data_IF_172343671175
#
_entry.id   IF_172343671175
#
_cell.length_a   1.000
_cell.length_b   1.000
_cell.length_c   1.000
_cell.angle_alpha   90.00
_cell.angle_beta   90.00
_cell.angle_gamma   90.00
#
_symmetry.space_group_name_H-M   'P 1'
#
loop_
_entity.id
_entity.type
_entity.pdbx_description
1 polymer ?
#
# COMPACT_ATOMS: atom_id res chain seq x y z
N UNK A 1 2.07 16.20 30.85
CA UNK A 1 1.78 17.35 30.34
C UNK A 1 2.41 17.41 29.24
N UNK A 2 2.18 17.46 27.73
CA UNK A 2 2.97 18.25 26.74
C UNK A 2 2.74 19.98 26.94
N UNK A 3 3.85 20.68 26.58
CA UNK A 3 4.09 21.75 26.43
C UNK A 3 3.76 22.41 24.91
N UNK A 4 3.04 23.79 24.61
CA UNK A 4 3.24 24.13 23.35
C UNK A 4 4.71 24.82 22.59
N UNK A 5 5.66 24.50 23.10
CA UNK A 5 7.42 24.24 23.30
C UNK A 5 7.71 23.03 22.63
N UNK A 6 7.20 22.11 23.33
CA UNK A 6 7.83 20.77 23.21
C UNK A 6 6.82 20.55 21.43
N UNK A 7 5.50 20.79 21.39
CA UNK A 7 4.71 20.68 20.27
C UNK A 7 6.03 21.44 19.11
N UNK A 8 6.11 22.36 19.25
CA UNK A 8 6.81 23.76 17.92
C UNK A 8 8.14 23.14 17.54
N UNK A 9 8.76 22.35 19.19
CA UNK A 9 10.16 21.64 18.40
C UNK A 9 9.79 20.31 17.62
N UNK A 10 8.73 19.31 17.60
CA UNK A 10 8.78 18.74 16.88
C UNK A 10 8.79 18.75 15.64
N UNK A 11 7.29 20.23 15.27
CA UNK A 11 6.92 20.58 14.20
C UNK A 11 8.31 21.26 13.40
N UNK A 12 9.21 21.52 13.87
CA UNK A 12 10.32 22.38 13.63
C UNK A 12 11.51 21.04 13.13
N UNK A 13 11.49 19.73 13.27
CA UNK A 13 11.91 18.70 13.07
C UNK A 13 12.05 18.59 11.13
N UNK A 14 13.58 17.99 10.59
CA UNK A 14 13.64 17.85 9.43
C UNK A 14 12.49 17.22 8.58
N UNK A 15 12.13 17.26 7.30
CA UNK A 15 11.36 16.19 6.36
C UNK A 15 11.18 14.93 7.18
N UNK A 16 10.38 14.88 7.22
CA UNK A 16 9.80 13.27 7.93
C UNK A 16 10.24 12.43 6.92
N UNK A 17 10.58 10.99 6.97
CA UNK A 17 10.92 10.34 5.87
C UNK A 17 10.02 9.39 5.77
N UNK A 18 9.87 9.59 4.25
CA UNK A 18 8.12 8.96 3.84
C UNK A 18 8.85 7.62 3.35
N UNK A 19 8.39 6.50 3.95
CA UNK A 19 8.65 5.08 4.10
C UNK A 19 7.91 3.95 3.45
N UNK A 20 6.73 4.31 2.64
CA UNK A 20 5.91 3.80 1.67
C UNK A 20 5.76 4.33 -0.04
N UNK A 21 5.42 3.57 -0.95
CA UNK A 21 5.01 3.81 -2.01
C UNK A 21 4.60 5.20 -2.31
N UNK A 22 4.99 6.15 -3.11
CA UNK A 22 4.87 7.57 -2.86
C UNK A 22 3.34 7.63 -4.08
N UNK A 23 3.97 6.82 -5.21
CA UNK A 23 2.72 6.74 -6.13
C UNK A 23 1.28 6.26 -5.93
N UNK A 24 0.84 6.24 -4.28
CA UNK A 24 -0.50 6.08 -4.24
C UNK A 24 -0.90 7.20 -3.41
N UNK A 25 -0.44 8.27 -2.99
CA UNK A 25 -0.72 9.83 -3.07
C UNK A 25 -0.76 10.74 -3.73
N UNK A 26 -1.59 11.72 -3.06
CA UNK A 26 -1.30 13.13 -3.78
C UNK A 26 -0.45 13.87 -3.54
N UNK A 27 0.43 14.74 -4.44
CA UNK A 27 1.39 15.32 -4.10
C UNK A 27 1.38 16.24 -2.76
N UNK A 28 0.42 17.10 -2.58
CA UNK A 28 -0.17 17.41 -1.39
C UNK A 28 -0.43 16.34 -0.38
N UNK A 29 -0.64 15.80 -0.35
CA UNK A 29 -0.84 14.14 0.85
C UNK A 29 0.83 13.76 1.35
N UNK A 30 1.88 14.10 -0.10
CA UNK A 30 2.71 13.59 0.33
C UNK A 30 3.85 14.84 1.27
N UNK A 31 3.37 15.90 0.60
CA UNK A 31 4.20 17.10 1.31
C UNK A 31 3.38 17.51 3.01
N UNK A 32 1.80 17.21 3.20
CA UNK A 32 1.56 17.23 4.06
C UNK A 32 2.15 16.16 5.38
N UNK A 33 2.29 14.77 4.72
CA UNK A 33 3.21 14.22 5.75
C UNK A 33 4.94 14.36 5.47
N UNK A 34 5.14 14.70 4.66
CA UNK A 34 6.67 15.18 4.98
C UNK A 34 7.25 15.96 5.77
N UNK A 35 6.15 17.18 5.73
CA UNK A 35 6.48 18.10 6.62
C UNK A 35 5.73 18.07 8.46
N UNK A 36 4.90 17.22 7.89
CA UNK A 36 4.49 17.76 9.27
C UNK A 36 4.38 16.10 10.55
N UNK A 37 5.07 14.98 9.49
CA UNK A 37 4.84 13.63 10.05
C UNK A 37 5.39 13.29 11.44
N UNK A 38 6.63 14.04 11.77
CA UNK A 38 6.97 13.60 12.96
C UNK A 38 5.88 14.54 14.23
N UNK A 39 5.43 15.57 13.73
CA UNK A 39 4.22 15.74 14.47
C UNK A 39 3.17 15.05 14.80
N UNK A 40 2.24 14.56 13.57
CA UNK A 40 1.55 13.63 13.68
C UNK A 40 2.00 12.29 14.09
N UNK A 41 3.03 11.43 13.96
CA UNK A 41 3.59 10.61 14.50
C UNK A 41 3.61 10.80 15.70
N UNK A 42 3.93 11.72 16.91
CA UNK A 42 4.40 11.89 18.07
C UNK A 42 2.84 12.07 19.04
N UNK A 43 1.72 13.09 18.13
CA UNK A 43 0.22 12.71 18.64
C UNK A 43 -0.25 11.25 18.41
N UNK A 44 0.41 10.69 17.70
CA UNK A 44 -0.95 9.19 17.50
C UNK A 44 0.17 8.42 18.66
N UNK A 45 1.23 8.76 18.63
CA UNK A 45 1.79 7.53 19.88
C UNK A 45 1.49 7.85 21.03
N UNK A 46 1.35 9.00 21.32
CA UNK A 46 1.81 9.76 22.78
C UNK A 46 2.74 10.15 23.46
N UNK A 47 3.63 10.76 22.66
CA UNK A 47 4.84 11.19 22.97
C UNK A 47 4.14 12.74 23.14
N UNK A 48 3.31 13.39 22.23
CA UNK A 48 2.93 14.70 22.43
C UNK A 48 1.40 14.45 23.16
N UNK A 49 0.80 14.75 23.92
CA UNK A 49 -0.38 14.50 24.35
C UNK A 49 -1.32 15.94 23.52
N UNK A 50 -2.15 15.73 23.33
CA UNK A 50 -3.10 16.80 22.68
C UNK A 50 -3.39 18.21 23.61
N UNK A 51 -2.97 19.34 23.00
CA UNK A 51 -3.45 20.87 23.77
C UNK A 51 -4.18 21.34 23.49
N UNK A 52 -4.87 20.76 22.42
CA UNK A 52 -6.65 21.51 21.65
C UNK A 52 -7.62 20.70 21.28
N UNK A 53 -8.36 21.00 21.36
CA UNK A 53 -9.42 20.12 21.07
C UNK A 53 -9.85 19.85 19.39
N UNK A 54 -9.21 20.46 18.62
CA UNK A 54 -8.54 19.87 17.15
C UNK A 54 -7.32 18.81 16.88
N UNK A 55 -6.71 18.72 17.64
CA UNK A 55 -5.77 17.85 17.99
C UNK A 55 -6.20 16.24 18.70
N UNK A 56 -7.20 16.12 19.27
CA UNK A 56 -8.01 15.79 19.61
C UNK A 56 -8.77 14.52 18.62
N UNK A 57 -9.74 15.22 17.78
CA UNK A 57 -10.61 14.96 16.89
C UNK A 57 -9.61 14.18 16.08
N UNK A 58 -8.33 15.32 15.60
CA UNK A 58 -7.36 14.48 14.65
C UNK A 58 -7.15 13.03 15.01
N UNK A 59 -6.66 13.09 16.41
CA UNK A 59 -6.46 11.94 17.06
C UNK A 59 -7.11 10.65 16.73
N UNK A 60 -8.50 11.27 17.21
CA UNK A 60 -9.67 9.97 17.12
C UNK A 60 -9.66 9.84 15.44
N UNK A 61 -9.97 10.90 14.52
CA UNK A 61 -10.05 10.30 12.92
C UNK A 61 -8.84 9.43 12.56
N UNK A 62 -7.82 9.95 13.21
CA UNK A 62 -6.44 8.69 12.21
C UNK A 62 -6.57 7.54 12.49
N UNK A 63 -7.19 7.17 14.45
CA UNK A 63 -6.87 5.87 14.90
C UNK A 63 -8.55 5.24 14.36
N UNK A 64 -9.38 6.27 13.23
CA UNK A 64 -10.82 5.14 13.67
C UNK A 64 -10.61 4.71 11.86
N UNK A 65 -11.65 3.25 12.25
CA UNK A 65 -11.82 2.92 10.83
C UNK A 65 -11.95 3.68 9.54
N UNK A 66 -12.50 4.55 9.52
CA UNK A 66 -13.23 5.46 8.20
C UNK A 66 -12.35 6.24 7.77
N UNK A 67 -12.49 6.99 6.65
CA UNK A 67 -11.68 7.84 5.75
C UNK A 67 -11.61 8.90 6.63
N UNK A 68 -10.97 9.80 7.16
CA UNK A 68 -11.31 11.01 7.11
C UNK A 68 -11.45 12.15 6.32
N UNK A 69 -12.27 13.02 6.67
CA UNK A 69 -12.66 14.52 5.66
C UNK A 69 -10.93 15.49 5.37
N UNK A 70 -11.03 15.59 7.06
CA UNK A 70 -10.07 17.20 6.79
C UNK A 70 -8.27 16.29 6.45
N UNK A 71 -7.78 16.81 5.56
CA UNK A 71 -7.12 16.78 4.69
C UNK A 71 -5.77 16.49 5.32
N UNK A 72 -5.63 16.89 6.63
CA UNK A 72 -3.87 16.54 7.29
C UNK A 72 -4.06 14.93 7.73
N UNK A 73 -5.63 14.96 8.73
CA UNK A 73 -6.22 13.43 9.48
C UNK A 73 -5.87 12.54 8.12
N UNK A 74 -6.74 12.43 6.62
CA UNK A 74 -6.77 11.89 5.84
C UNK A 74 -5.06 11.66 5.59
N UNK A 75 -4.40 12.35 5.37
CA UNK A 75 -2.99 12.51 4.65
C UNK A 75 -2.15 11.38 5.76
N UNK A 76 -2.61 11.47 6.78
CA UNK A 76 -1.53 10.98 7.86
C UNK A 76 -2.56 9.16 7.70
N UNK A 77 -3.76 9.21 8.18
CA UNK A 77 -4.04 7.86 7.93
C UNK A 77 -4.11 7.07 6.80
N UNK A 78 -4.43 7.53 6.03
CA UNK A 78 -3.81 6.92 4.34
C UNK A 78 -2.34 6.40 4.60
N UNK A 79 -0.98 7.24 5.29
CA UNK A 79 -0.14 6.67 5.07
C UNK A 79 0.48 5.78 6.13
N UNK A 80 -0.68 5.43 7.60
CA UNK A 80 -0.39 4.75 8.18
C UNK A 80 -0.66 3.33 8.03
N UNK A 81 -2.34 3.24 6.90
CA UNK A 81 -2.68 2.11 6.65
C UNK A 81 -1.95 1.81 5.40
N UNK A 82 -1.44 2.18 4.73
CA UNK A 82 -0.33 1.81 3.62
C UNK A 82 1.06 1.37 4.13
N UNK A 83 1.77 2.10 5.37
CA UNK A 83 2.86 1.35 5.74
C UNK A 83 2.49 0.02 6.42
N UNK A 84 1.35 -0.17 7.00
CA UNK A 84 1.04 -1.60 7.31
C UNK A 84 0.38 -2.61 6.38
N UNK A 85 -0.03 -2.16 5.56
CA UNK A 85 -0.05 -3.14 4.39
C UNK A 85 1.34 -3.58 3.71
N UNK A 86 2.06 -2.73 3.48
CA UNK A 86 3.54 -2.87 3.02
C UNK A 86 4.35 -3.46 4.00
N UNK A 87 4.53 -3.48 5.65
CA UNK A 87 5.12 -4.30 6.53
C UNK A 87 4.32 -5.70 6.63
N UNK A 88 2.84 -5.80 6.34
CA UNK A 88 2.23 -7.19 6.42
C UNK A 88 2.34 -7.86 5.07
N UNK A 89 2.91 -7.38 3.56
CA UNK A 89 2.66 -8.36 2.62
C UNK A 89 3.92 -8.13 1.74
N UNK A 90 4.90 -7.59 2.50
CA UNK A 90 6.07 -6.94 1.74
C UNK A 90 6.44 -8.12 0.56
N UNK A 91 6.57 -9.71 0.70
CA UNK A 91 7.20 -10.77 0.37
C UNK A 91 6.13 -11.02 -0.76
N UNK A 92 4.88 -10.42 -0.80
CA UNK A 92 4.04 -11.00 -1.75
C UNK A 92 3.61 -9.83 -2.93
N UNK A 93 3.66 -8.14 -2.08
CA UNK A 93 3.53 -7.16 -3.70
C UNK A 93 4.59 -7.02 -4.32
N UNK A 94 5.73 -7.61 -4.14
CA UNK A 94 6.98 -7.73 -5.02
C UNK A 94 7.00 -8.83 -5.78
N UNK A 95 6.34 -9.48 -5.73
CA UNK A 95 5.81 -10.69 -6.85
C UNK A 95 6.00 -10.20 -8.13
N UNK A 96 6.54 -9.89 -8.97
CA UNK A 96 6.19 -9.56 -10.30
C UNK A 96 5.48 -11.09 -10.76
N UNK A 97 4.34 -10.48 -11.28
CA UNK A 97 3.26 -11.73 -11.78
C UNK A 97 4.21 -11.73 -13.31
N UNK A 98 4.34 -13.12 -12.77
CA UNK A 98 5.20 -13.89 -14.10
C UNK A 98 3.79 -14.18 -14.26
N UNK A 99 3.42 -13.51 -15.91
CA UNK A 99 2.47 -14.00 -16.68
C UNK A 99 3.26 -15.10 -17.39
N UNK A 100 2.56 -16.49 -17.01
CA UNK A 100 3.11 -17.83 -17.87
C UNK A 100 2.09 -17.67 -18.50
N UNK A 101 2.54 -17.56 -20.10
CA UNK A 101 1.80 -17.70 -20.73
C UNK A 101 1.52 -19.14 -20.93
N UNK A 102 0.31 -19.40 -20.60
CA UNK A 102 -0.60 -20.72 -20.71
C UNK A 102 -0.48 -20.67 -22.26
N UNK A 103 0.52 -21.12 -23.02
CA UNK A 103 0.44 -21.06 -24.61
C UNK A 103 -0.77 -21.70 -25.04
N UNK A 104 -1.29 -20.88 -25.68
CA UNK A 104 -2.54 -20.72 -26.10
C UNK A 104 -2.13 -22.08 -27.38
N UNK A 105 -2.61 -23.05 -27.77
CA UNK A 105 -2.80 -24.09 -28.33
C UNK A 105 -1.77 -23.34 -29.86
N UNK A 106 -0.63 -23.33 -30.59
CA UNK A 106 -0.71 -22.67 -31.59
C UNK A 106 -0.95 -24.13 -32.42
N UNK A 107 -0.98 -22.71 -33.77
CA UNK A 107 -1.78 -23.75 -34.77
C UNK A 107 -1.07 -24.94 -34.99
N UNK A 108 0.42 -24.83 -35.28
CA UNK A 108 0.94 -25.73 -35.23
C UNK A 108 0.80 -27.55 -33.96
N UNK A 109 0.87 -27.00 -32.69
CA UNK A 109 0.29 -28.07 -31.88
C UNK A 109 -0.90 -28.56 -31.75
N UNK A 110 -1.99 -28.06 -32.69
CA UNK A 110 -3.03 -28.66 -33.01
C UNK A 110 -2.58 -29.49 -33.95
N UNK A 111 -1.97 -29.66 -34.89
CA UNK A 111 -2.17 -29.96 -36.05
C UNK A 111 -1.19 -31.81 -35.95
N UNK A 112 -0.19 -31.42 -34.36
CA UNK A 112 0.61 -32.41 -34.09
C UNK A 112 -0.39 -33.48 -33.60
N UNK A 113 -1.46 -33.01 -32.72
CA UNK A 113 -1.96 -33.71 -31.37
C UNK A 113 -3.18 -34.21 -32.46
N UNK A 114 -3.55 -33.70 -33.67
CA UNK A 114 -4.38 -34.47 -34.81
C UNK A 114 -3.80 -35.43 -35.47
N UNK A 115 -2.50 -35.27 -35.81
CA UNK A 115 -1.55 -36.52 -36.30
C UNK A 115 -1.35 -37.41 -35.11
N UNK A 116 -1.50 -37.33 -33.95
CA UNK A 116 -1.33 -38.11 -32.86
C UNK A 116 -2.85 -39.06 -32.53
N UNK A 117 -3.53 -38.03 -32.70
CA UNK A 117 -5.29 -39.20 -32.72
C UNK A 117 -5.54 -39.90 -33.85
N UNK A 118 -5.35 -39.43 -34.63
CA UNK A 118 -5.41 -40.20 -36.36
C UNK A 118 -4.59 -41.19 -36.33
N UNK A 119 -3.13 -41.32 -35.76
CA UNK A 119 -2.30 -41.99 -35.85
C UNK A 119 -2.74 -43.71 -34.96
N UNK A 120 -3.17 -43.25 -33.55
CA UNK A 120 -3.72 -43.99 -33.00
C UNK A 120 -4.99 -45.29 -32.80
N UNK A 121 -5.79 -44.12 -33.40
CA UNK A 121 -7.35 -44.80 -33.76
C UNK A 121 -6.64 -45.73 -34.99
N UNK A 122 -5.61 -45.48 -36.15
CA UNK A 122 -5.45 -45.99 -37.17
C UNK A 122 -4.73 -47.59 -36.81
N UNK A 123 -3.77 -47.19 -35.67
CA UNK A 123 -3.16 -48.94 -34.68
C UNK A 123 -4.23 -49.13 -34.38
N UNK A 124 -5.42 -48.84 -33.77
CA UNK A 124 -6.93 -49.91 -32.56
C UNK A 124 -7.65 -50.59 -34.12
N UNK A 125 -8.12 -49.46 -35.36
CA UNK A 125 -8.45 -50.26 -36.23
C UNK A 125 -7.64 -51.37 -36.91
N UNK A 126 -6.70 -51.74 -36.39
CA UNK A 126 -6.22 -52.84 -37.77
C UNK A 126 -5.90 -53.84 -36.44
N UNK A 127 -6.05 -53.84 -35.76
CA UNK A 127 -6.55 -55.41 -34.58
C UNK A 127 -7.51 -55.74 -34.51
#
# INVERSE_FOLDING_TARGET
MSTRADHLAIARKREFPFRCSPQLFTDRQIDLVTRWGFWYEALTDGTLEPITAAQEVFIQAVLGPDVPEEAHAQAWWRYLRRLAIEIKYADSMHRAAHYQEQGFYTRAMVQDMRRIVNSTNWQEHRR
#
